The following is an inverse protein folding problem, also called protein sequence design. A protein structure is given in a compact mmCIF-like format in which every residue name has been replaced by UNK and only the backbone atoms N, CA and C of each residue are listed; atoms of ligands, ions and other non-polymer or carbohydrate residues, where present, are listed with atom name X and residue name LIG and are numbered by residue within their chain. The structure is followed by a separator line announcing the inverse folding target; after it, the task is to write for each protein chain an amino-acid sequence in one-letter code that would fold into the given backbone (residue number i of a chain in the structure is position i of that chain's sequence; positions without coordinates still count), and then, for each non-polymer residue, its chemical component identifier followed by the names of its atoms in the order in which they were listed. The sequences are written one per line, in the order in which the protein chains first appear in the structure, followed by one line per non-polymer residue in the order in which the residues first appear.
data_IF_529967842778
#
_entry.id   IF_529967842778
#
_cell.length_a   1.000
_cell.length_b   1.000
_cell.length_c   1.000
_cell.angle_alpha   90.00
_cell.angle_beta   90.00
_cell.angle_gamma   90.00
#
_symmetry.space_group_name_H-M   'P 1'
#
loop_
_entity.id
_entity.type
_entity.pdbx_description
1 polymer ?
#
# COMPACT_ATOMS: atom_id res chain seq x y z
N UNK A 1 3.04 -2.33 4.39
CA UNK A 1 2.83 -2.29 5.84
C UNK A 1 1.49 -2.10 5.89
N UNK A 2 0.45 -2.56 7.17
CA UNK A 2 -0.26 -2.00 7.40
C UNK A 2 -0.62 -0.86 8.23
N UNK A 3 -2.04 -0.09 8.50
CA UNK A 3 -2.00 0.82 9.23
C UNK A 3 -1.31 0.93 10.34
N UNK A 4 -2.27 -0.27 11.15
CA UNK A 4 -1.48 -0.64 12.77
C UNK A 4 -0.25 -1.25 12.87
N UNK A 5 0.53 -1.61 11.81
CA UNK A 5 2.10 -1.95 11.64
C UNK A 5 2.61 -0.29 11.91
N UNK A 6 2.15 0.46 10.65
CA UNK A 6 3.18 1.86 11.02
C UNK A 6 2.50 2.65 12.91
N UNK A 7 1.52 2.56 13.03
CA UNK A 7 1.16 2.71 14.38
C UNK A 7 2.51 2.49 15.09
N UNK A 8 2.39 0.82 15.60
CA UNK A 8 3.69 0.29 16.04
C UNK A 8 5.18 0.95 15.78
N UNK A 9 5.36 0.77 14.56
CA UNK A 9 6.66 1.79 13.80
C UNK A 9 7.15 3.23 14.66
N UNK A 10 5.91 3.69 14.15
CA UNK A 10 6.27 5.32 15.07
C UNK A 10 5.91 4.69 16.77
N UNK A 11 5.87 3.88 17.46
CA UNK A 11 6.25 3.39 19.15
C UNK A 11 7.58 3.00 19.13
N UNK A 12 8.08 2.20 18.57
CA UNK A 12 9.53 1.52 18.52
C UNK A 12 10.43 1.69 17.89
N UNK A 13 10.22 2.48 16.77
CA UNK A 13 11.57 2.77 15.98
C UNK A 13 12.18 4.01 16.56
N UNK A 14 13.13 3.94 16.40
CA UNK A 14 14.28 5.21 16.75
C UNK A 14 14.46 6.27 16.07
N UNK A 15 14.48 5.99 14.51
CA UNK A 15 15.03 6.77 13.44
C UNK A 15 13.31 7.64 13.25
N UNK A 16 13.38 8.43 13.08
CA UNK A 16 12.57 9.97 12.82
C UNK A 16 11.64 9.46 11.51
N UNK A 17 10.53 9.34 12.17
CA UNK A 17 9.33 9.10 10.71
C UNK A 17 7.94 9.68 10.77
N UNK A 18 7.02 9.96 9.38
CA UNK A 18 5.66 10.36 9.78
C UNK A 18 4.75 9.46 8.98
N UNK A 19 3.91 9.02 9.21
CA UNK A 19 2.94 8.56 8.28
C UNK A 19 1.68 9.05 8.31
N UNK A 20 0.74 9.26 7.07
CA UNK A 20 -0.41 9.93 6.71
C UNK A 20 -1.46 9.03 6.12
N UNK A 21 -2.28 8.48 7.35
CA UNK A 21 -3.44 7.53 6.79
C UNK A 21 -4.95 8.48 7.08
N UNK A 22 -5.80 7.98 6.03
CA UNK A 22 -7.22 8.66 5.82
C UNK A 22 -7.86 7.61 6.66
N UNK A 23 -9.45 8.14 7.32
CA UNK A 23 -10.17 6.65 7.54
C UNK A 23 -10.44 6.71 5.97
N UNK A 24 -11.01 5.56 6.25
CA UNK A 24 -12.04 4.71 4.72
C UNK A 24 -13.15 5.03 5.53
N UNK A 25 -14.28 6.04 4.42
CA UNK A 25 -15.58 6.25 5.43
C UNK A 25 -16.90 5.26 4.19
N UNK A 26 -15.93 5.01 3.26
CA UNK A 26 -17.18 3.92 2.40
C UNK A 26 -17.41 2.89 3.59
N UNK A 27 -18.77 2.65 4.01
CA UNK A 27 -18.87 1.77 4.62
C UNK A 27 -18.66 -0.17 4.34
N UNK A 28 -19.01 -0.09 2.61
CA UNK A 28 -18.69 -1.44 2.20
C UNK A 28 -17.35 -1.83 2.55
N UNK A 29 -16.30 -0.57 1.79
CA UNK A 29 -15.26 -1.14 1.97
C UNK A 29 -14.51 -0.88 3.90
N UNK A 30 -15.08 -0.15 4.55
CA UNK A 30 -15.39 -0.34 6.27
C UNK A 30 -15.36 -1.13 6.73
N UNK A 31 -16.22 -2.19 5.94
CA UNK A 31 -16.54 -3.26 6.51
C UNK A 31 -15.90 -4.83 6.41
N UNK A 32 -14.63 -4.29 5.32
CA UNK A 32 -13.47 -5.33 5.49
C UNK A 32 -12.37 -5.15 6.50
N UNK A 33 -12.23 -3.95 6.64
CA UNK A 33 -11.61 -4.11 7.87
C UNK A 33 -11.92 -4.76 8.95
N UNK A 34 -11.46 -5.26 10.27
CA UNK A 34 -11.61 -6.28 11.09
C UNK A 34 -12.26 -5.14 12.18
N UNK A 35 -13.64 -4.45 12.00
CA UNK A 35 -14.16 -3.61 13.11
C UNK A 35 -15.56 -3.93 12.94
N UNK A 36 -15.84 -5.31 13.67
CA UNK A 36 -17.15 -5.64 13.85
C UNK A 36 -17.97 -5.01 15.17
N UNK A 37 -16.91 -4.26 16.00
CA UNK A 37 -17.87 -3.93 16.91
C UNK A 37 -17.48 -4.69 18.34
N UNK A 38 -16.19 -4.26 19.20
CA UNK A 38 -16.19 -4.77 19.99
C UNK A 38 -15.32 -6.11 20.81
N UNK A 39 -14.44 -6.12 19.74
CA UNK A 39 -13.39 -6.53 20.30
C UNK A 39 -11.99 -5.72 20.59
N UNK A 40 -11.17 -6.46 21.60
CA UNK A 40 -10.27 -5.31 21.62
C UNK A 40 -9.02 -5.11 20.75
N UNK A 41 -9.23 -6.02 19.48
CA UNK A 41 -8.65 -6.31 18.66
C UNK A 41 -9.12 -5.27 17.22
N UNK A 42 -9.81 -4.77 17.48
CA UNK A 42 -10.43 -4.01 16.13
C UNK A 42 -10.08 -2.62 16.27
N UNK A 43 -9.63 -2.20 14.67
CA UNK A 43 -8.72 -1.08 14.50
C UNK A 43 -9.42 -0.05 13.55
N UNK A 44 -9.26 1.53 13.62
CA UNK A 44 -9.39 1.83 12.55
C UNK A 44 -9.31 1.72 10.99
N UNK A 45 -10.41 1.96 10.56
CA UNK A 45 -10.73 1.41 9.10
C UNK A 45 -9.55 2.70 8.18
N UNK A 46 -8.30 2.13 8.23
CA UNK A 46 -7.25 3.31 7.49
C UNK A 46 -6.95 2.96 6.24
N UNK A 47 -6.35 3.78 5.11
CA UNK A 47 -5.80 3.83 3.87
C UNK A 47 -5.06 4.58 3.90
N UNK A 48 -3.77 4.52 3.05
CA UNK A 48 -2.65 4.73 2.31
C UNK A 48 -2.86 5.72 1.54
N UNK A 49 -3.53 6.16 0.90
CA UNK A 49 -3.99 7.25 -0.30
C UNK A 49 -4.92 8.33 -0.33
N UNK A 50 -5.16 9.44 -1.51
CA UNK A 50 -5.98 10.60 -0.94
C UNK A 50 -6.73 10.82 -2.21
N UNK A 51 -8.04 10.01 -2.20
CA UNK A 51 -8.96 9.79 -3.44
C UNK A 51 -10.21 9.73 -3.03
N UNK A 52 -10.89 10.77 -2.97
CA UNK A 52 -11.92 10.73 -2.43
C UNK A 52 -13.29 11.21 -3.06
N UNK A 53 -12.95 10.92 -4.41
CA UNK A 53 -14.07 11.56 -5.63
C UNK A 53 -14.54 13.13 -4.94
N UNK A 54 -16.29 12.75 -5.17
CA UNK A 54 -16.83 14.14 -4.54
C UNK A 54 -17.03 14.35 -2.65
N UNK A 55 -16.18 13.75 -2.31
CA UNK A 55 -16.40 13.78 -0.67
C UNK A 55 -15.69 15.42 -0.76
N UNK A 56 -16.37 16.03 0.86
CA UNK A 56 -15.96 17.46 1.00
C UNK A 56 -15.23 17.64 2.25
N UNK A 57 -15.30 16.37 2.65
CA UNK A 57 -14.06 16.26 3.94
C UNK A 57 -13.30 15.09 3.77
N UNK A 58 -12.69 15.20 4.68
CA UNK A 58 -11.49 14.10 4.84
C UNK A 58 -11.18 13.60 6.44
N UNK A 59 -11.15 13.04 7.01
CA UNK A 59 -10.36 12.42 8.41
C UNK A 59 -9.64 11.49 8.42
N UNK A 60 -8.01 12.40 8.53
CA UNK A 60 -6.65 12.41 8.64
C UNK A 60 -5.99 12.00 10.12
N UNK A 61 -5.68 10.55 9.71
CA UNK A 61 -4.61 10.47 11.12
C UNK A 61 -3.07 10.68 10.55
N UNK A 62 -2.29 11.07 11.30
CA UNK A 62 -0.57 10.60 11.49
C UNK A 62 0.10 9.94 12.62
N UNK A 63 1.00 8.72 12.35
CA UNK A 63 1.58 8.27 13.19
C UNK A 63 3.23 8.88 13.26
N UNK A 64 3.91 8.85 13.94
CA UNK A 64 4.90 10.05 14.22
C UNK A 64 5.64 9.85 15.44
N UNK A 65 7.03 9.72 15.47
CA UNK A 65 7.82 9.55 16.97
C UNK A 65 8.61 11.08 17.17
N UNK A 66 8.21 11.88 16.12
CA UNK A 66 8.62 13.23 16.10
C UNK A 66 7.35 14.08 17.38
N UNK A 67 8.34 15.02 17.56
CA UNK A 67 7.54 16.19 18.32
C UNK A 67 6.18 16.87 17.97
N UNK A 68 6.39 16.59 16.56
CA UNK A 68 5.39 17.84 16.01
C UNK A 68 4.94 17.75 14.30
N UNK A 69 3.79 17.34 14.41
CA UNK A 69 3.34 17.60 12.54
C UNK A 69 2.59 18.62 12.12
N UNK A 70 3.11 19.18 10.91
CA UNK A 70 2.27 20.17 10.16
C UNK A 70 1.74 19.55 9.04
N UNK A 71 0.65 19.58 8.66
CA UNK A 71 -0.11 18.98 7.38
C UNK A 71 -0.05 20.68 5.99
N UNK A 72 0.54 20.01 5.04
CA UNK A 72 0.35 20.67 4.14
C UNK A 72 -0.47 20.32 3.38
N UNK A 73 -1.88 21.20 2.45
CA UNK A 73 -2.86 20.82 1.57
C UNK A 73 -2.54 21.64 0.32
N UNK A 74 -2.14 21.21 -0.67
CA UNK A 74 -1.77 22.36 -1.82
C UNK A 74 -0.95 23.02 -1.51
N UNK A 75 -0.03 23.14 -1.35
CA UNK A 75 1.22 24.21 -0.67
C UNK A 75 0.70 25.09 0.59
N UNK A 76 -0.51 24.59 0.87
CA UNK A 76 -0.96 25.45 1.94
C UNK A 76 -1.17 24.51 3.42
N UNK A 77 -0.93 25.50 4.34
CA UNK A 77 -0.77 24.84 5.94
C UNK A 77 -2.01 24.86 6.11
N UNK A 78 -2.37 23.50 7.01
CA UNK A 78 -4.33 23.64 7.15
C UNK A 78 -4.10 23.10 8.69
N UNK A 79 -2.87 23.08 9.20
CA UNK A 79 -2.33 22.77 11.03
C UNK A 79 -1.31 22.45 11.26
N UNK A 80 -1.26 22.46 12.97
CA UNK A 80 0.00 22.10 13.18
C UNK A 80 -0.51 21.50 14.60
N UNK A 81 0.15 19.89 14.81
CA UNK A 81 -0.17 19.23 16.15
C UNK A 81 1.01 19.05 16.87
N UNK A 82 1.46 19.10 17.99
CA UNK A 82 2.50 18.42 18.85
C UNK A 82 1.88 17.35 19.13
N UNK A 83 2.80 16.24 19.59
CA UNK A 83 2.24 14.82 20.04
C UNK A 83 1.99 13.91 21.18
N UNK A 84 2.55 15.63 22.32
CA UNK A 84 2.56 15.53 23.48
C UNK A 84 0.75 15.62 23.72
N UNK A 85 0.68 16.36 22.91
CA UNK A 85 -1.29 16.97 23.09
C UNK A 85 -2.42 16.27 22.64
N UNK A 86 -1.97 14.67 22.00
CA UNK A 86 -2.51 13.79 21.18
C UNK A 86 -2.51 12.21 22.58
N UNK A 87 -3.70 11.64 22.65
CA UNK A 87 -3.81 10.65 23.40
C UNK A 87 -3.58 9.48 22.46
N UNK A 88 -2.60 8.65 23.43
CA UNK A 88 -2.15 7.71 22.47
C UNK A 88 -0.85 7.29 21.38
N UNK A 89 -0.81 8.54 21.71
CA UNK A 89 0.29 9.16 20.15
C UNK A 89 -0.21 8.84 18.69
N UNK A 90 -1.53 9.43 18.56
CA UNK A 90 -2.46 9.46 17.55
C UNK A 90 -2.79 10.86 17.29
N UNK A 91 -2.13 11.67 15.94
CA UNK A 91 -2.56 13.01 15.71
C UNK A 91 -3.68 12.30 14.75
N UNK A 92 -5.47 13.30 14.86
CA UNK A 92 -6.53 12.87 14.16
C UNK A 92 -6.79 15.09 13.59
N UNK A 93 -6.63 14.51 12.32
CA UNK A 93 -7.42 15.44 12.08
C UNK A 93 -8.52 15.93 11.22
N UNK A 94 -9.61 16.76 11.34
CA UNK A 94 -10.21 16.81 10.13
C UNK A 94 -9.95 18.46 9.23
N UNK A 95 -10.04 17.71 7.87
CA UNK A 95 -10.09 19.31 6.95
C UNK A 95 -10.62 18.65 5.44
N UNK A 96 -11.10 19.83 4.72
CA UNK A 96 -11.81 19.79 3.76
C UNK A 96 -10.88 19.04 2.74
N UNK A 97 -11.63 18.44 2.15
CA UNK A 97 -10.62 17.19 1.04
C UNK A 97 -10.73 17.93 -0.36
N UNK A 98 -9.67 18.34 -0.97
CA UNK A 98 -9.36 18.83 -2.14
C UNK A 98 -8.06 18.03 -3.04
N UNK A 99 -8.54 17.59 -4.19
CA UNK A 99 -8.26 16.60 -5.15
C UNK A 99 -6.63 17.29 -5.15
N UNK A 100 -5.37 16.67 -5.47
CA UNK A 100 -3.94 17.10 -5.25
C UNK A 100 -3.41 16.69 -4.19
N UNK A 101 -1.95 17.58 -3.69
CA UNK A 101 -0.97 16.84 -2.71
C UNK A 101 -1.34 16.99 -1.15
N UNK A 102 -1.69 16.33 -0.63
CA UNK A 102 -1.41 16.39 1.42
C UNK A 102 -0.07 15.90 1.76
N UNK A 103 1.02 16.71 2.17
CA UNK A 103 1.85 16.34 2.67
C UNK A 103 2.21 16.84 4.30
N UNK A 104 2.80 15.65 5.51
CA UNK A 104 2.53 15.59 6.66
C UNK A 104 4.31 15.75 6.50
N UNK A 105 4.87 16.97 7.22
CA UNK A 105 6.29 17.80 7.79
C UNK A 105 6.43 17.47 9.32
N UNK A 106 6.74 16.52 9.36
CA UNK A 106 7.47 16.24 11.16
C UNK A 106 8.59 16.82 11.22
N UNK A 107 8.09 16.91 12.55
CA UNK A 107 10.21 18.14 13.33
C UNK A 107 9.96 17.98 14.56
N UNK A 108 11.25 18.13 14.70
CA UNK A 108 12.12 18.08 16.10
C UNK A 108 12.81 19.12 16.61
N UNK A 109 12.48 20.00 17.50
CA UNK A 109 12.92 21.52 17.86
C UNK A 109 13.29 22.17 16.42
N UNK A 110 11.95 21.95 16.39
CA UNK A 110 11.60 22.72 14.83
C UNK A 110 12.22 22.46 13.09
N UNK A 111 13.15 21.98 13.46
CA UNK A 111 13.45 21.22 12.34
C UNK A 111 13.14 20.33 11.71
N UNK A 112 12.68 20.04 10.27
CA UNK A 112 12.42 18.88 9.56
C UNK A 112 12.99 17.86 9.75
N UNK A 113 12.41 17.01 10.32
CA UNK A 113 13.17 15.73 10.27
C UNK A 113 12.77 14.05 9.73
N UNK A 114 11.43 14.52 8.80
CA UNK A 114 10.81 13.22 8.26
C UNK A 114 9.14 13.67 7.61
N UNK A 115 9.41 13.46 6.22
CA UNK A 115 8.22 13.84 5.54
C UNK A 115 7.22 12.51 5.00
N UNK A 116 5.98 12.93 4.83
CA UNK A 116 5.05 12.03 4.20
C UNK A 116 4.28 12.28 2.79
N UNK A 117 4.20 11.97 1.93
CA UNK A 117 3.12 12.49 0.77
C UNK A 117 2.03 11.51 0.51
N UNK A 118 0.73 12.06 0.12
CA UNK A 118 -0.42 10.95 -0.51
C UNK A 118 -0.70 11.93 -1.33
N UNK A 119 -0.66 11.83 -2.93
CA UNK A 119 -1.86 12.78 -3.69
C UNK A 119 -2.36 11.78 -4.83
N UNK A 120 -3.33 12.77 -5.02
CA UNK A 120 -5.10 12.22 -5.93
C UNK A 120 -4.36 11.57 -6.97
N UNK A 121 -4.73 10.62 -7.65
CA UNK A 121 -4.12 10.17 -8.38
C UNK A 121 -4.98 10.01 -9.70
N UNK A 122 -4.53 10.11 -11.18
CA UNK A 122 -5.40 10.39 -12.29
C UNK A 122 -5.75 9.00 -12.55
N UNK A 123 -5.99 8.88 -13.65
CA UNK A 123 -6.90 7.36 -14.23
C UNK A 123 -5.35 6.62 -14.29
N UNK A 124 -5.93 5.00 -14.47
CA UNK A 124 -5.00 3.87 -14.37
C UNK A 124 -4.36 3.78 -15.92
N UNK A 125 -3.33 3.99 -16.13
CA UNK A 125 -2.67 3.77 -17.31
C UNK A 125 -1.25 2.62 -17.22
N UNK A 126 -0.79 1.99 -16.42
CA UNK A 126 0.11 1.67 -16.19
C UNK A 126 0.10 0.35 -15.09
N UNK A 127 0.73 -1.18 -15.09
CA UNK A 127 0.65 -1.97 -14.25
C UNK A 127 1.90 -2.47 -13.60
N UNK A 128 2.70 -1.97 -12.59
CA UNK A 128 3.81 -2.30 -12.31
C UNK A 128 4.36 -3.63 -11.81
N UNK A 129 4.87 -4.49 -11.83
CA UNK A 129 5.53 -5.95 -10.94
C UNK A 129 6.49 -5.13 -10.20
N UNK A 130 6.99 -5.41 -9.35
CA UNK A 130 7.75 -5.16 -8.21
C UNK A 130 8.08 -6.34 -7.41
N UNK A 131 9.22 -7.23 -7.49
CA UNK A 131 9.23 -8.11 -7.04
C UNK A 131 10.30 -7.85 -5.60
N UNK A 132 10.20 -8.56 -4.33
CA UNK A 132 10.66 -9.13 -3.16
C UNK A 132 12.31 -8.93 -3.46
N UNK A 133 12.68 -9.41 -4.17
CA UNK A 133 13.89 -9.32 -4.66
C UNK A 133 14.20 -10.19 -5.98
N UNK A 134 15.09 -10.10 -6.42
CA UNK A 134 15.75 -10.19 -8.58
C UNK A 134 15.67 -11.63 -8.45
N UNK A 135 16.02 -12.40 -7.61
CA UNK A 135 16.64 -13.56 -7.54
C UNK A 135 15.83 -14.35 -6.78
N UNK A 136 16.06 -15.75 -7.15
CA UNK A 136 15.15 -17.12 -6.54
C UNK A 136 16.67 -18.11 -6.40
N UNK A 137 16.63 -18.84 -5.27
CA UNK A 137 17.42 -20.13 -4.91
C UNK A 137 16.78 -21.76 -5.65
N UNK A 138 17.33 -21.62 -6.80
CA UNK A 138 16.57 -22.97 -7.70
C UNK A 138 16.86 -24.44 -6.85
N UNK A 139 16.28 -24.68 -5.63
CA UNK A 139 16.30 -25.74 -4.65
C UNK A 139 14.78 -26.04 -4.84
N UNK A 140 14.14 -25.82 -5.61
CA UNK A 140 12.59 -26.42 -5.69
C UNK A 140 11.33 -25.55 -4.41
N UNK A 141 12.21 -25.08 -3.84
CA UNK A 141 11.39 -24.59 -2.49
C UNK A 141 11.11 -23.14 -2.14
N UNK A 142 12.24 -22.23 -2.72
CA UNK A 142 12.62 -21.07 -2.54
C UNK A 142 11.22 -20.27 -2.48
N UNK A 143 10.41 -19.04 -2.32
CA UNK A 143 9.51 -18.61 -2.82
C UNK A 143 9.88 -16.96 -2.49
N UNK A 144 9.35 -15.91 -4.11
CA UNK A 144 9.47 -14.79 -3.50
C UNK A 144 7.64 -14.31 -4.25
N UNK A 145 7.41 -13.07 -3.88
CA UNK A 145 6.13 -12.38 -3.83
C UNK A 145 6.73 -11.30 -4.88
N UNK A 146 5.89 -10.96 -5.87
CA UNK A 146 5.82 -9.66 -7.19
C UNK A 146 4.56 -8.94 -6.73
N UNK A 147 4.63 -8.04 -6.35
CA UNK A 147 3.34 -7.32 -6.12
C UNK A 147 3.11 -6.36 -7.80
N UNK A 148 2.23 -6.91 -7.77
CA UNK A 148 0.80 -5.85 -9.22
C UNK A 148 0.57 -4.76 -8.54
N UNK A 149 0.82 -3.47 -8.94
CA UNK A 149 0.32 -2.05 -8.89
C UNK A 149 -0.47 -1.51 -9.43
N UNK A 150 -1.75 -0.71 -9.69
CA UNK A 150 -1.83 0.13 -10.61
C UNK A 150 -1.61 1.54 -10.43
N UNK A 151 -0.95 1.76 -11.70
CA UNK A 151 -0.42 3.32 -11.56
C UNK A 151 -1.31 4.13 -12.51
N UNK A 152 -1.24 5.73 -12.24
CA UNK A 152 -1.38 6.66 -13.07
C UNK A 152 0.11 6.64 -13.98
N UNK A 153 -0.25 8.37 -14.70
CA UNK A 153 0.53 8.45 -15.68
C UNK A 153 2.02 8.90 -15.05
N UNK A 154 2.18 9.32 -13.76
CA UNK A 154 2.71 9.97 -12.68
C UNK A 154 3.28 9.04 -11.80
N UNK A 155 2.87 7.77 -12.15
CA UNK A 155 3.41 6.68 -11.13
C UNK A 155 2.78 6.78 -9.84
N UNK A 156 1.80 6.88 -9.52
CA UNK A 156 1.26 7.26 -8.39
C UNK A 156 -0.09 6.00 -8.16
N UNK A 157 0.31 5.50 -7.08
CA UNK A 157 -0.97 4.34 -6.91
C UNK A 157 -2.79 4.65 -6.85
N UNK A 158 -2.92 3.70 -8.08
CA UNK A 158 -4.79 4.32 -8.27
C UNK A 158 -5.54 3.31 -7.25
N UNK A 159 -6.17 3.84 -6.17
CA UNK A 159 -6.90 2.75 -5.11
C UNK A 159 -8.30 2.21 -6.05
N UNK A 160 -8.51 1.14 -5.18
CA UNK A 160 -9.91 0.72 -5.77
C UNK A 160 -9.40 -0.70 -5.67
N UNK A 161 -10.53 -1.33 -6.03
CA UNK A 161 -10.82 -3.23 -5.43
C UNK A 161 -11.42 -3.39 -6.81
N UNK A 162 -11.47 -5.01 -7.22
CA UNK A 162 -12.27 -5.36 -7.80
C UNK A 162 -11.52 -5.69 -9.31
N UNK A 163 -10.62 -4.89 -9.30
CA UNK A 163 -9.91 -5.20 -10.76
C UNK A 163 -9.26 -6.14 -10.99
N UNK A 164 -9.13 -6.99 -12.19
CA UNK A 164 -8.41 -8.71 -12.29
C UNK A 164 -6.83 -8.32 -12.76
N UNK A 165 -6.12 -8.95 -12.32
CA UNK A 165 -4.71 -9.10 -13.13
C UNK A 165 -4.58 -10.68 -13.12
N UNK A 166 -4.49 -11.16 -14.33
CA UNK A 166 -3.84 -12.28 -14.82
C UNK A 166 -2.63 -11.89 -14.91
N UNK A 167 -1.61 -13.12 -14.43
CA UNK A 167 -0.58 -13.05 -14.37
C UNK A 167 -0.07 -14.39 -14.71
N UNK A 168 1.54 -14.63 -15.67
CA UNK A 168 1.88 -15.37 -16.45
C UNK A 168 3.21 -15.75 -15.86
N UNK A 169 3.81 -17.19 -16.06
CA UNK A 169 5.25 -17.14 -15.11
C UNK A 169 5.91 -18.01 -16.18
N UNK A 170 6.59 -17.87 -16.95
CA UNK A 170 8.09 -18.68 -17.80
C UNK A 170 8.87 -18.70 -16.85
N UNK A 171 9.94 -19.63 -17.68
CA UNK A 171 11.31 -20.27 -17.08
C UNK A 171 10.90 -21.39 -16.20
N UNK A 172 12.10 -21.44 -15.26
CA UNK A 172 12.43 -22.30 -14.13
C UNK A 172 11.75 -22.47 -12.64
N UNK A 173 11.06 -21.79 -12.99
CA UNK A 173 9.78 -21.29 -11.78
C UNK A 173 8.05 -21.46 -12.18
N UNK A 174 7.44 -21.62 -10.93
CA UNK A 174 6.30 -21.56 -11.01
C UNK A 174 4.87 -20.79 -10.68
N UNK A 175 3.82 -20.50 -10.53
CA UNK A 175 3.09 -19.81 -9.99
C UNK A 175 2.80 -20.93 -8.70
N UNK A 176 2.64 -20.16 -7.49
CA UNK A 176 2.49 -21.06 -6.15
C UNK A 176 0.93 -20.27 -5.74
N UNK A 177 1.03 -19.22 -6.47
CA UNK A 177 -0.61 -18.79 -5.93
C UNK A 177 -0.76 -17.38 -5.70
N UNK A 178 -1.80 -16.86 -5.64
CA UNK A 178 -2.26 -15.42 -5.66
C UNK A 178 -2.92 -14.87 -4.55
N UNK A 179 -2.58 -13.91 -4.15
CA UNK A 179 -3.81 -12.62 -3.14
C UNK A 179 -3.57 -11.48 -3.45
N UNK A 180 -4.48 -10.90 -2.13
CA UNK A 180 -4.91 -9.28 -2.85
C UNK A 180 -4.90 -8.73 -1.32
N UNK A 181 -4.75 -9.33 -0.23
CA UNK A 181 -5.02 -8.52 1.06
C UNK A 181 -6.50 -8.50 1.57
N UNK A 182 -7.31 -8.70 0.89
CA UNK A 182 -8.39 -9.04 0.94
C UNK A 182 -9.22 -9.77 1.92
N UNK A 183 -9.50 -10.03 2.74
CA UNK A 183 -9.93 -10.85 3.70
C UNK A 183 -11.15 -11.63 3.68
N UNK A 184 -11.92 -10.81 2.63
CA UNK A 184 -13.65 -11.50 2.64
C UNK A 184 -13.40 -11.94 1.40
N UNK A 185 -12.74 -12.08 1.07
CA UNK A 185 -12.76 -12.53 -0.74
C UNK A 185 -12.57 -13.91 -0.83
N UNK A 186 -12.85 -14.71 -1.55
CA UNK A 186 -13.86 -16.33 -2.46
C UNK A 186 -12.53 -16.60 -3.34
N UNK A 187 -12.22 -15.34 -4.06
CA UNK A 187 -11.25 -15.87 -5.57
C UNK A 187 -10.16 -16.95 -4.46
N UNK A 188 -10.33 -17.65 -5.85
CA UNK A 188 -8.87 -19.26 -5.76
C UNK A 188 -7.56 -18.41 -5.36
N UNK A 189 -7.11 -19.27 -4.28
CA UNK A 189 -5.46 -18.56 -3.48
C UNK A 189 -4.40 -19.54 -5.09
N UNK A 190 -4.74 -20.51 -5.79
CA UNK A 190 -4.52 -21.65 -6.53
C UNK A 190 -4.85 -21.11 -7.63
N UNK A 191 -4.76 -19.93 -8.65
CA UNK A 191 -5.05 -19.51 -9.81
C UNK A 191 -4.05 -18.52 -10.61
N UNK A 192 -4.02 -18.50 -11.86
CA UNK A 192 -3.51 -16.92 -12.57
C UNK A 192 -4.52 -15.91 -12.84
N UNK A 193 -5.26 -15.86 -11.88
CA UNK A 193 -5.71 -14.48 -11.66
C UNK A 193 -6.22 -13.84 -10.03
N UNK A 194 -6.18 -12.95 -10.23
CA UNK A 194 -7.00 -11.78 -8.53
C UNK A 194 -7.08 -10.79 -8.84
N UNK A 195 -8.17 -10.25 -8.45
CA UNK A 195 -8.71 -9.02 -7.92
C UNK A 195 -8.14 -8.28 -6.95
N UNK A 196 -7.23 -7.08 -7.76
CA UNK A 196 -6.65 -5.82 -6.89
C UNK A 196 -7.77 -5.46 -5.83
N UNK A 197 -7.10 -5.52 -4.65
CA UNK A 197 -7.45 -4.53 -3.20
C UNK A 197 -6.33 -3.39 -2.88
N UNK A 198 -7.16 -2.19 -2.85
CA UNK A 198 -6.25 -0.84 -2.23
C UNK A 198 -5.22 -0.54 -4.03
N UNK A 199 -5.52 -0.89 -5.05
CA UNK A 199 -5.14 -0.61 -6.57
C UNK A 199 -3.85 -1.61 -6.64
N UNK A 200 -3.52 -2.96 -5.30
CA UNK A 200 -3.20 -3.97 -5.91
C UNK A 200 -3.29 -5.52 -5.52
N UNK A 201 -2.52 -6.10 -6.04
CA UNK A 201 -2.35 -7.92 -5.71
C UNK A 201 -0.89 -8.27 -5.85
N UNK A 202 -0.62 -9.66 -5.39
CA UNK A 202 -0.04 -10.18 -5.35
C UNK A 202 0.50 -11.79 -6.26
N UNK A 203 1.42 -12.03 -6.74
CA UNK A 203 1.71 -13.40 -7.38
C UNK A 203 3.18 -13.98 -6.04
N UNK A 204 2.60 -15.07 -5.82
CA UNK A 204 3.51 -16.11 -5.66
C UNK A 204 4.38 -16.80 -6.34
N UNK A 205 5.84 -16.79 -6.46
CA UNK A 205 6.65 -17.50 -7.47
C UNK A 205 7.22 -18.12 -6.93
N UNK A 206 7.32 -19.66 -7.21
CA UNK A 206 8.39 -20.39 -6.76
C UNK A 206 9.31 -20.97 -7.63
N UNK A 207 10.58 -21.26 -7.32
CA UNK A 207 11.54 -21.85 -7.91
C UNK A 207 11.25 -23.51 -8.38
N UNK A 208 11.66 -23.74 -9.71
CA UNK A 208 12.32 -24.77 -9.81
C UNK A 208 13.57 -25.58 -9.34
N UNK A 209 14.10 -26.41 -9.71
CA UNK A 209 14.82 -27.13 -9.43
C UNK A 209 16.43 -26.64 -10.68
N UNK A 210 16.13 -26.03 -11.61
CA UNK A 210 17.33 -25.50 -12.58
C UNK A 210 16.72 -24.25 -12.71
N UNK A 211 18.76 -23.64 -13.05
CA UNK A 211 18.96 -22.66 -12.99
C UNK A 211 18.16 -21.70 -14.08
N UNK A 212 17.65 -20.18 -14.31
CA UNK A 212 17.46 -19.85 -15.32
C UNK A 212 17.08 -18.51 -15.21
N UNK A 213 16.73 -18.05 -16.32
CA UNK A 213 15.68 -16.71 -16.61
C UNK A 213 14.19 -17.08 -16.05
N UNK A 214 13.64 -16.21 -15.51
CA UNK A 214 12.19 -16.41 -14.94
C UNK A 214 11.48 -14.70 -15.46
N UNK A 215 10.82 -15.18 -16.13
CA UNK A 215 9.49 -14.03 -16.74
C UNK A 215 8.51 -14.30 -16.22
N UNK A 216 8.10 -12.84 -15.36
CA UNK A 216 6.60 -12.61 -15.04
C UNK A 216 6.02 -11.76 -15.37
N UNK A 217 4.90 -12.14 -16.01
CA UNK A 217 3.74 -10.74 -17.11
C UNK A 217 2.83 -10.97 -16.49
N UNK A 218 2.16 -9.88 -16.48
CA UNK A 218 1.04 -9.61 -15.62
C UNK A 218 0.03 -8.35 -16.54
N UNK A 219 -1.48 -8.65 -16.91
CA UNK A 219 -2.53 -8.07 -17.30
C UNK A 219 -3.61 -7.67 -16.71
N UNK A 220 -3.93 -6.53 -17.06
CA UNK A 220 -5.87 -5.65 -16.74
C UNK A 220 -5.86 -5.03 -17.70
N UNK A 221 -7.13 -5.42 -17.87
CA UNK A 221 -7.93 -4.33 -18.76
C UNK A 221 -7.55 -2.70 -18.71
N UNK A 222 -7.73 -2.60 -19.68
CA UNK A 222 -7.18 -0.85 -19.85
C UNK A 222 -5.92 -0.75 -19.45
N UNK A 223 -4.63 -1.16 -19.15
CA UNK A 223 -3.24 -0.99 -18.90
C UNK A 223 -2.80 -2.19 -20.22
N UNK A 224 -1.38 -1.23 -19.89
CA UNK A 224 -0.54 -2.09 -21.10
C UNK A 224 -0.23 -3.20 -20.09
N UNK A 225 0.46 -4.67 -20.74
CA UNK A 225 1.17 -5.57 -19.89
C UNK A 225 2.07 -5.15 -19.31
N UNK A 226 2.41 -5.75 -17.91
CA UNK A 226 3.55 -5.45 -17.22
C UNK A 226 4.76 -6.68 -17.37
N UNK A 227 6.26 -6.86 -17.37
CA UNK A 227 6.75 -7.67 -17.47
C UNK A 227 7.56 -7.69 -16.28
N UNK A 228 8.25 -8.20 -15.38
CA UNK A 228 9.32 -8.26 -14.59
C UNK A 228 10.37 -9.76 -14.81
N UNK A 229 11.45 -9.67 -14.87
CA UNK A 229 12.55 -10.35 -14.97
C UNK A 229 13.32 -10.86 -14.08
N UNK A 230 13.31 -11.96 -13.33
CA UNK A 230 14.16 -12.90 -12.15
C UNK A 230 15.26 -13.75 -12.76
N UNK A 231 16.10 -13.91 -11.95
CA UNK A 231 16.63 -15.00 -11.68
C UNK A 231 16.93 -15.94 -11.30
N UNK A 232 16.42 -17.36 -11.23
CA UNK A 232 16.59 -18.67 -10.34
C UNK A 232 18.14 -18.99 -10.66
N UNK A 233 19.17 -19.00 -9.37
CA UNK A 233 20.74 -19.36 -9.28
C UNK A 233 20.38 -20.31 -8.79
N UNK A 234 22.01 -21.26 -8.92
CA UNK A 234 22.14 -22.55 -8.24
C UNK A 234 22.09 -21.95 -6.32
N UNK A 235 21.67 -23.51 -5.88
CA UNK A 235 22.00 -23.09 -4.43
C UNK A 235 23.62 -23.16 -4.21
#
# INVERSE_FOLDING_TARGET
MTPLGRYYQSCYSDAPLVHLMVTETDEAQGARFNNRGGSRWDWYPLVDHWNWGDRKEAKVTTFTNAEEVELVLNGKSVGRQRLADCRGRIMNWELPYEPGTLTALARNNGQLVAEHTLTTPGEPVELRLTPSTPELIADGLDVLCVEAARLDAEGILVPGCGKKVTFEVEGPAVNAGVASGDVVSDELWQGDTRSTWNGRCILLVRAGRSSGEVVVTAKAEGQSPARCALRATAP
#
